data_IF_930351441897
#
_entry.id   IF_930351441897
#
_cell.length_a   1.000
_cell.length_b   1.000
_cell.length_c   1.000
_cell.angle_alpha   90.00
_cell.angle_beta   90.00
_cell.angle_gamma   90.00
#
_symmetry.space_group_name_H-M   'P 1'
#
loop_
_entity.id
_entity.type
_entity.pdbx_description
1 polymer ?
#
# COMPACT_ATOMS: atom_id res chain seq x y z
N UNK A 1 33.54 -23.36 27.38
CA UNK A 1 33.29 -22.65 28.14
C UNK A 1 34.41 -21.63 28.50
N UNK A 2 34.36 -20.60 27.51
CA UNK A 2 35.26 -19.36 27.66
C UNK A 2 34.63 -18.24 27.09
N UNK A 3 34.62 -17.14 27.93
CA UNK A 3 33.80 -15.89 27.38
C UNK A 3 35.24 -14.59 27.62
N UNK A 4 35.51 -14.15 26.85
CA UNK A 4 36.16 -12.64 26.93
C UNK A 4 36.52 -12.37 25.39
N UNK A 5 36.13 -11.20 24.94
CA UNK A 5 34.67 -10.29 24.82
C UNK A 5 35.45 -8.75 23.90
N UNK A 6 34.53 -8.35 23.71
CA UNK A 6 34.53 -7.42 23.32
C UNK A 6 35.09 -6.75 21.38
N UNK A 7 34.28 -6.62 20.80
CA UNK A 7 34.37 -5.31 19.97
C UNK A 7 33.10 -5.13 18.58
N UNK A 8 32.03 -4.63 19.27
CA UNK A 8 31.70 -3.19 18.97
C UNK A 8 32.00 -3.35 17.14
N UNK A 9 30.89 -3.27 16.33
CA UNK A 9 31.40 -2.55 15.44
C UNK A 9 30.23 -3.17 14.57
N UNK A 10 28.85 -2.49 15.27
CA UNK A 10 28.33 -1.12 13.56
C UNK A 10 28.25 -1.99 12.45
N UNK A 11 27.40 -2.29 11.90
CA UNK A 11 26.92 -1.97 10.23
C UNK A 11 27.38 -3.68 9.87
N UNK A 12 26.45 -4.61 9.81
CA UNK A 12 25.64 -4.63 8.11
C UNK A 12 24.70 -5.19 7.64
N UNK A 13 23.99 -3.66 8.16
CA UNK A 13 22.56 -3.13 7.52
C UNK A 13 22.41 -3.82 5.56
N UNK A 14 22.51 -4.64 5.65
CA UNK A 14 22.88 -5.79 4.34
C UNK A 14 21.89 -4.80 2.95
N UNK A 15 22.12 -3.75 2.42
CA UNK A 15 21.57 -2.76 1.63
C UNK A 15 21.28 -3.07 0.64
N UNK A 16 20.16 -3.99 0.05
CA UNK A 16 19.75 -4.50 -1.09
C UNK A 16 19.48 -3.17 -1.75
N UNK A 17 20.27 -2.13 -2.08
CA UNK A 17 19.77 -0.47 -3.07
C UNK A 17 19.23 -1.29 -4.24
N UNK A 18 18.22 -1.99 -4.61
CA UNK A 18 17.35 -1.83 -5.91
C UNK A 18 16.95 -0.46 -6.14
N UNK A 19 17.88 0.26 -6.35
CA UNK A 19 17.59 1.56 -7.07
C UNK A 19 16.91 1.60 -8.23
N UNK A 20 16.12 1.33 -8.30
CA UNK A 20 14.45 1.03 -9.09
C UNK A 20 13.89 2.52 -9.07
N UNK A 21 14.68 3.48 -9.63
CA UNK A 21 14.06 5.37 -9.73
C UNK A 21 12.57 5.11 -9.06
N UNK A 22 12.10 5.38 -8.30
CA UNK A 22 11.26 5.86 -7.74
C UNK A 22 10.14 7.12 -7.85
N UNK A 23 9.31 6.39 -8.83
CA UNK A 23 8.51 6.74 -9.98
C UNK A 23 7.75 8.40 -9.10
N UNK A 24 7.85 9.59 -9.40
CA UNK A 24 7.34 10.46 -8.33
C UNK A 24 5.31 10.50 -8.58
N UNK A 25 4.98 9.07 -8.67
CA UNK A 25 3.60 9.34 -8.59
C UNK A 25 3.11 7.69 -8.27
N UNK A 26 2.46 7.80 -7.80
CA UNK A 26 1.63 6.63 -6.74
C UNK A 26 0.00 6.38 -7.68
N UNK A 27 -0.03 4.96 -7.93
CA UNK A 27 -1.32 4.87 -8.47
C UNK A 27 -1.90 4.30 -6.55
N UNK A 28 -3.05 5.50 -6.75
CA UNK A 28 -3.82 5.56 -5.19
C UNK A 28 -5.12 4.29 -5.63
N UNK A 29 -5.48 3.83 -4.19
CA UNK A 29 -5.90 3.15 -3.88
C UNK A 29 -7.06 2.96 -2.42
N UNK A 30 -8.48 3.39 -2.22
CA UNK A 30 -8.90 3.48 -1.17
C UNK A 30 -9.45 2.16 -0.45
N UNK A 31 -8.75 1.71 0.92
CA UNK A 31 -9.70 0.48 1.46
C UNK A 31 -10.99 1.43 2.41
N UNK A 32 -11.73 0.63 1.68
CA UNK A 32 -13.97 0.78 2.45
C UNK A 32 -14.28 -0.20 3.05
N UNK A 33 -15.20 -0.02 4.32
CA UNK A 33 -15.76 -0.89 4.87
C UNK A 33 -16.51 -2.37 4.16
N UNK A 34 -17.30 -1.27 2.85
CA UNK A 34 -18.40 -1.79 1.88
C UNK A 34 -18.48 -1.15 0.22
N UNK A 35 -19.20 -1.16 -0.50
CA UNK A 35 -18.99 -0.72 -1.65
C UNK A 35 -20.33 -0.04 -1.54
N UNK A 36 -20.07 1.19 -2.13
CA UNK A 36 -21.41 2.37 -2.17
C UNK A 36 -21.76 2.58 -3.49
N UNK A 37 -22.58 3.69 -3.92
CA UNK A 37 -22.53 4.28 -5.26
C UNK A 37 -21.69 5.47 -5.04
N UNK A 38 -20.69 5.55 -5.93
CA UNK A 38 -19.63 6.54 -6.08
C UNK A 38 -20.81 8.19 -6.34
N UNK A 39 -21.95 8.20 -6.83
CA UNK A 39 -22.40 9.61 -6.90
C UNK A 39 -23.46 9.94 -5.96
N UNK A 40 -24.01 9.06 -4.63
CA UNK A 40 -24.49 9.32 -3.76
C UNK A 40 -23.72 9.91 -2.84
N UNK A 41 -23.96 11.43 -2.65
CA UNK A 41 -23.22 13.12 -1.82
C UNK A 41 -23.60 12.67 -0.68
N UNK A 42 -24.47 11.81 -0.34
CA UNK A 42 -24.86 11.75 1.51
C UNK A 42 -23.98 10.60 2.25
N UNK A 43 -23.66 9.69 1.28
CA UNK A 43 -22.96 8.75 1.80
C UNK A 43 -22.03 9.02 2.95
N UNK A 44 -22.28 8.19 3.78
CA UNK A 44 -21.23 8.05 5.24
C UNK A 44 -20.25 6.60 4.98
N UNK A 45 -19.18 7.08 5.06
CA UNK A 45 -18.36 5.72 5.63
C UNK A 45 -18.52 4.75 7.18
N UNK A 46 -18.86 3.48 6.44
CA UNK A 46 -18.95 2.59 8.15
C UNK A 46 -17.48 2.34 8.12
N UNK A 47 -17.00 2.71 9.40
CA UNK A 47 -15.89 2.31 9.97
C UNK A 47 -15.31 1.10 9.48
N UNK A 48 -13.89 1.25 9.50
CA UNK A 48 -13.43 0.45 9.74
C UNK A 48 -12.82 -0.31 11.23
N UNK A 49 -12.58 0.21 11.81
CA UNK A 49 -12.62 0.05 13.24
C UNK A 49 -11.49 0.95 14.02
N UNK A 50 -11.01 0.51 15.25
CA UNK A 50 -9.95 1.18 15.90
C UNK A 50 -8.82 1.26 15.00
N UNK A 51 -7.64 2.37 15.31
CA UNK A 51 -6.78 2.25 14.01
C UNK A 51 -5.66 1.45 15.10
N UNK A 52 -5.26 0.82 16.17
CA UNK A 52 -4.27 0.27 16.65
C UNK A 52 -4.74 -1.10 16.58
N UNK A 53 -6.12 -1.83 16.66
CA UNK A 53 -6.65 -2.99 16.13
C UNK A 53 -6.31 -3.16 14.68
N UNK A 54 -6.45 -2.20 13.63
CA UNK A 54 -6.64 -2.60 12.41
C UNK A 54 -5.07 -2.71 12.04
N UNK A 55 -3.97 -1.77 12.46
CA UNK A 55 -2.74 -1.57 12.68
C UNK A 55 -2.07 -3.33 12.75
N UNK A 56 -2.55 -3.82 14.02
CA UNK A 56 -2.28 -4.94 14.33
C UNK A 56 -2.77 -6.20 13.88
N UNK A 57 -3.94 -5.96 13.26
CA UNK A 57 -4.23 -6.94 11.77
C UNK A 57 -3.50 -7.12 10.58
N UNK A 58 -3.22 -5.89 10.13
CA UNK A 58 -2.69 -5.75 8.66
C UNK A 58 -1.40 -6.43 9.19
N UNK A 59 -0.43 -6.10 10.35
CA UNK A 59 1.17 -6.09 10.66
C UNK A 59 1.13 -7.98 11.03
N UNK A 60 0.18 -8.50 11.02
CA UNK A 60 -0.28 -10.25 11.98
C UNK A 60 -0.20 -10.31 10.17
N UNK A 61 -1.09 -10.16 9.41
CA UNK A 61 -1.25 -10.41 8.17
C UNK A 61 -0.17 -10.35 6.82
N UNK A 62 0.32 -9.40 7.03
CA UNK A 62 2.11 -8.08 6.00
C UNK A 62 2.76 -7.94 7.37
N UNK A 63 3.62 -9.48 7.44
CA UNK A 63 4.55 -9.32 8.74
C UNK A 63 5.90 -8.54 8.15
N UNK A 64 6.04 -8.09 6.76
CA UNK A 64 7.13 -6.94 6.37
C UNK A 64 6.68 -5.59 6.40
N UNK A 65 5.20 -5.19 6.65
CA UNK A 65 4.32 -4.24 7.17
C UNK A 65 4.62 -2.90 8.24
N UNK A 66 5.31 -1.97 7.89
CA UNK A 66 6.37 -1.24 9.02
C UNK A 66 5.57 0.04 9.20
N UNK A 67 4.70 -0.18 10.44
CA UNK A 67 4.14 0.68 11.07
C UNK A 67 4.74 1.45 12.80
N UNK A 68 5.68 2.01 12.08
CA UNK A 68 6.63 2.82 13.23
C UNK A 68 6.32 4.15 13.33
N UNK A 69 6.01 4.26 12.58
CA UNK A 69 4.92 5.78 12.38
C UNK A 69 3.68 5.33 12.36
N UNK A 70 2.67 5.89 13.77
CA UNK A 70 1.64 5.39 13.79
C UNK A 70 0.30 5.75 13.04
N UNK A 71 0.41 6.88 12.03
CA UNK A 71 -0.66 7.01 11.07
C UNK A 71 -0.16 6.48 10.09
N UNK A 72 1.26 5.85 9.54
CA UNK A 72 1.48 5.61 8.53
C UNK A 72 2.75 4.81 8.26
N UNK A 73 1.76 3.53 7.57
CA UNK A 73 2.76 2.67 7.17
C UNK A 73 3.44 2.51 6.01
N UNK A 74 4.40 1.60 5.86
CA UNK A 74 5.24 1.19 4.79
C UNK A 74 5.70 -0.20 4.56
N UNK A 75 5.42 -0.64 3.46
CA UNK A 75 5.55 -2.00 2.97
C UNK A 75 6.52 -1.55 1.41
N UNK A 76 7.56 -2.33 1.72
CA UNK A 76 8.14 -2.37 0.54
C UNK A 76 8.36 -4.22 0.34
N UNK A 77 8.17 -3.73 -1.31
CA UNK A 77 7.89 -5.47 -1.76
C UNK A 77 9.36 -5.22 -2.68
N UNK A 78 8.97 -6.22 -4.14
CA UNK A 78 10.11 -6.36 -4.62
C UNK A 78 9.73 -5.81 -5.86
N UNK A 79 10.61 -4.34 -6.10
CA UNK A 79 10.13 -3.63 -7.26
C UNK A 79 8.71 -2.80 -6.41
N UNK A 80 8.26 -3.17 -5.58
CA UNK A 80 7.02 -1.61 -5.97
C UNK A 80 7.17 -1.56 -3.99
N UNK A 81 6.56 -0.25 -3.78
CA UNK A 81 6.25 -0.28 -2.39
C UNK A 81 4.75 0.23 -2.33
N UNK A 82 4.42 -0.54 -0.89
CA UNK A 82 2.93 0.67 -0.54
C UNK A 82 2.79 1.36 0.64
N UNK A 83 2.52 2.53 0.59
CA UNK A 83 2.28 3.21 1.99
C UNK A 83 0.60 3.13 2.07
N UNK A 84 0.38 3.08 3.50
CA UNK A 84 -0.91 2.84 4.08
C UNK A 84 -1.25 4.12 5.21
N UNK A 85 -1.99 5.13 4.38
CA UNK A 85 -2.01 6.54 5.64
C UNK A 85 -3.64 6.11 6.42
N UNK A 86 -3.53 5.49 7.00
CA UNK A 86 -4.10 5.48 8.48
C UNK A 86 -5.16 6.57 9.12
N UNK A 87 -4.60 7.74 8.82
CA UNK A 87 -5.24 9.12 9.43
C UNK A 87 -4.49 8.82 11.09
N UNK A 88 -4.89 9.93 11.25
CA UNK A 88 -4.39 10.54 12.86
C UNK A 88 -5.84 10.15 14.09
N UNK A 89 -6.78 9.99 13.23
CA UNK A 89 -8.39 9.74 14.43
C UNK A 89 -7.65 7.88 15.11
N UNK A 90 -8.29 8.13 16.03
CA UNK A 90 -8.49 6.67 16.86
C UNK A 90 -9.44 5.94 15.76
N UNK A 91 -10.77 6.48 15.63
CA UNK A 91 -11.40 5.48 14.32
C UNK A 91 -11.34 5.94 13.43
N UNK A 92 -10.99 4.72 12.10
CA UNK A 92 -10.25 4.90 10.52
C UNK A 92 -11.39 4.78 10.18
N UNK A 93 -12.00 5.33 9.38
CA UNK A 93 -12.66 4.90 8.06
C UNK A 93 -12.92 4.56 6.98
N UNK A 94 -11.75 4.93 6.26
CA UNK A 94 -10.63 4.12 5.10
C UNK A 94 -9.35 4.48 5.48
N UNK A 95 -8.60 3.77 5.00
CA UNK A 95 -7.21 3.65 4.83
C UNK A 95 -6.89 4.11 2.97
N UNK A 96 -5.82 5.22 2.61
CA UNK A 96 -5.72 5.18 1.55
C UNK A 96 -4.24 4.76 1.08
N UNK A 97 -4.34 3.97 0.39
CA UNK A 97 -2.95 3.56 -0.40
C UNK A 97 -2.38 4.15 -1.30
N UNK A 98 -1.15 4.33 -1.52
CA UNK A 98 -0.26 4.78 -2.37
C UNK A 98 0.78 4.17 -2.76
N UNK A 99 0.58 3.41 -4.12
CA UNK A 99 1.29 2.24 -4.43
C UNK A 99 2.18 3.14 -5.76
N UNK A 100 3.20 2.61 -5.36
CA UNK A 100 4.37 2.76 -6.74
C UNK A 100 5.02 1.80 -7.03
N UNK A 101 5.89 1.72 -7.92
CA UNK A 101 7.14 0.73 -8.65
C UNK A 101 6.68 -0.02 -9.86
N UNK A 102 7.15 -0.90 -9.94
CA UNK A 102 6.67 -2.11 -11.09
C UNK A 102 6.12 -3.66 -11.06
N UNK A 103 6.57 -4.04 -9.26
CA UNK A 103 5.69 -4.98 -8.93
C UNK A 103 4.49 -5.18 -9.31
N UNK A 104 3.87 -6.34 -8.31
CA UNK A 104 2.20 -6.60 -8.74
C UNK A 104 1.45 -6.70 -7.06
N UNK A 105 0.88 -5.41 -6.76
CA UNK A 105 0.37 -4.78 -5.76
C UNK A 105 -1.06 -5.58 -5.43
N UNK A 106 -1.54 -5.98 -6.15
CA UNK A 106 -2.71 -6.48 -6.50
C UNK A 106 -3.06 -7.57 -5.40
N UNK A 107 -2.18 -8.22 -5.21
CA UNK A 107 -1.83 -9.61 -4.26
C UNK A 107 -2.07 -9.30 -3.15
N UNK A 108 -0.90 -8.27 -2.54
CA UNK A 108 -1.81 -7.33 -1.38
C UNK A 108 -2.85 -6.61 -1.40
N UNK A 109 -3.80 -6.28 -1.84
CA UNK A 109 -4.28 -5.79 -1.86
C UNK A 109 -5.59 -6.93 -1.61
N UNK A 110 -5.85 -8.08 -2.08
CA UNK A 110 -6.82 -8.82 -2.23
C UNK A 110 -6.52 -9.89 -0.95
N UNK A 111 -4.80 -10.00 -0.77
CA UNK A 111 -5.50 -10.49 0.83
C UNK A 111 -6.42 -9.33 2.09
N UNK A 112 -5.61 -8.21 1.96
CA UNK A 112 -6.17 -7.39 2.82
C UNK A 112 -7.95 -7.72 2.90
N UNK A 113 -8.36 -7.38 1.38
CA UNK A 113 -9.75 -7.13 1.20
C UNK A 113 -10.65 -8.95 1.39
N UNK A 114 -9.68 -10.03 1.42
CA UNK A 114 -10.42 -11.19 1.70
C UNK A 114 -10.17 -11.45 3.29
N UNK A 115 -9.28 -10.85 4.23
CA UNK A 115 -8.87 -11.30 5.37
C UNK A 115 -9.74 -10.51 5.90
N UNK A 116 -9.73 -8.75 5.70
CA UNK A 116 -10.42 -7.78 6.79
C UNK A 116 -11.90 -7.94 5.99
N UNK A 117 -12.45 -8.39 5.11
CA UNK A 117 -14.03 -7.94 4.30
C UNK A 117 -14.03 -6.74 4.27
N UNK A 118 -12.83 -5.73 3.55
CA UNK A 118 -12.77 -4.84 2.52
C UNK A 118 -13.27 -4.81 1.54
N UNK A 119 -13.31 -3.94 1.31
CA UNK A 119 -13.46 -3.25 -0.46
C UNK A 119 -12.67 -2.72 -0.76
N UNK A 120 -11.85 -2.13 -2.11
CA UNK A 120 -10.93 -1.68 -2.46
C UNK A 120 -11.71 -0.81 -3.58
N UNK A 121 -11.29 0.54 -3.66
CA UNK A 121 -11.91 1.62 -4.69
C UNK A 121 -10.59 2.58 -5.62
N UNK A 122 -10.24 2.00 -6.83
CA UNK A 122 -9.30 2.61 -8.15
C UNK A 122 -9.70 4.00 -7.77
N UNK A 123 -8.68 5.15 -6.98
CA UNK A 123 -8.92 6.49 -7.34
C UNK A 123 -9.14 7.48 -8.67
N UNK A 124 -8.13 6.39 -9.23
CA UNK A 124 -8.08 6.40 -10.77
C UNK A 124 -9.33 6.56 -11.63
N UNK A 125 -9.96 5.34 -11.41
CA UNK A 125 -11.56 5.24 -11.97
C UNK A 125 -12.67 5.37 -11.43
N UNK A 126 -12.39 5.53 -9.99
CA UNK A 126 -13.93 5.50 -9.40
C UNK A 126 -14.51 3.85 -9.24
N UNK A 127 -13.96 2.88 -9.73
CA UNK A 127 -14.56 1.86 -9.79
C UNK A 127 -13.51 0.82 -8.74
N UNK A 128 -14.73 -0.06 -8.13
CA UNK A 128 -14.27 -0.95 -7.16
C UNK A 128 -13.47 -2.13 -7.77
N UNK A 129 -12.32 -2.58 -7.25
CA UNK A 129 -11.45 -3.67 -7.84
C UNK A 129 -12.12 -4.97 -7.23
N UNK A 130 -12.27 -5.80 -8.27
CA UNK A 130 -12.98 -6.98 -8.32
C UNK A 130 -11.81 -8.02 -7.99
N UNK A 131 -11.63 -8.75 -7.23
CA UNK A 131 -10.84 -9.65 -6.54
C UNK A 131 -10.79 -11.36 -7.83
N UNK A 132 -12.25 -11.44 -8.57
CA UNK A 132 -12.91 -13.17 -9.41
C UNK A 132 -11.81 -12.30 -10.50
N UNK A 133 -11.77 -10.45 -10.80
CA UNK A 133 -11.47 -10.52 -12.53
C UNK A 133 -9.84 -9.43 -11.50
N UNK A 134 -8.88 -10.07 -10.31
CA UNK A 134 -8.07 -9.40 -10.71
C UNK A 134 -7.11 -8.69 -11.80
N UNK A 135 -7.74 -7.99 -12.83
CA UNK A 135 -7.47 -7.17 -13.66
C UNK A 135 -6.32 -6.56 -13.57
N UNK A 136 -5.38 -6.96 -13.17
CA UNK A 136 -3.94 -6.11 -13.35
C UNK A 136 -3.85 -5.24 -14.62
N UNK A 137 -5.05 -5.17 -15.22
CA UNK A 137 -5.33 -3.73 -15.86
C UNK A 137 -5.46 -2.62 -15.67
N UNK A 138 -5.85 -2.52 -14.36
CA UNK A 138 -5.81 -0.79 -13.64
C UNK A 138 -4.21 -0.48 -13.76
N UNK A 139 -3.91 -1.13 -12.93
CA UNK A 139 -2.31 -0.82 -12.31
C UNK A 139 -1.43 -0.98 -13.52
N UNK A 140 -1.36 -1.78 -14.54
CA UNK A 140 -0.96 -1.98 -15.86
C UNK A 140 -0.67 -1.20 -16.79
N UNK A 141 -2.31 -0.36 -16.89
CA UNK A 141 -2.84 1.13 -17.71
C UNK A 141 -2.41 2.32 -16.85
N UNK A 142 -1.97 2.14 -15.29
CA UNK A 142 -1.33 3.01 -14.50
C UNK A 142 0.06 3.04 -15.33
N UNK A 143 0.64 1.81 -15.10
CA UNK A 143 2.13 1.67 -15.35
C UNK A 143 2.31 2.04 -16.54
N UNK A 144 1.89 1.72 -17.44
CA UNK A 144 2.17 2.58 -18.87
C UNK A 144 1.83 3.65 -19.20
N UNK A 145 0.55 4.37 -18.92
CA UNK A 145 0.42 5.68 -18.40
C UNK A 145 1.69 6.38 -17.97
N UNK A 146 2.30 5.67 -16.56
CA UNK A 146 3.50 6.54 -16.23
C UNK A 146 4.51 6.61 -16.98
N UNK A 147 4.53 5.64 -17.25
CA UNK A 147 5.91 4.83 -18.36
C UNK A 147 6.15 5.88 -19.69
N UNK A 148 4.87 6.27 -20.03
CA UNK A 148 4.40 6.99 -21.36
C UNK A 148 4.82 8.05 -20.65
N UNK A 149 4.76 9.06 -19.80
CA UNK A 149 4.46 10.62 -19.61
C UNK A 149 5.91 10.53 -19.19
N UNK A 150 6.64 10.04 -18.47
CA UNK A 150 8.39 9.85 -18.10
C UNK A 150 8.89 9.93 -18.87
N UNK A 151 8.69 8.97 -19.78
CA UNK A 151 10.12 8.61 -21.24
C UNK A 151 9.72 10.17 -22.30
N UNK A 152 8.48 10.02 -21.84
CA UNK A 152 8.27 11.94 -22.83
C UNK A 152 9.02 13.11 -22.44
N UNK A 153 9.16 13.12 -20.52
CA UNK A 153 10.02 14.07 -20.06
C UNK A 153 11.64 14.14 -20.14
N UNK A 154 11.99 12.55 -21.14
CA UNK A 154 13.43 12.72 -21.09
C UNK A 154 13.78 12.81 -22.08
N UNK A 155 12.93 12.92 -23.23
CA UNK A 155 13.59 13.48 -24.54
C UNK A 155 13.03 14.86 -25.12
N UNK A 156 12.86 15.98 -23.87
CA UNK A 156 12.85 17.07 -24.50
C UNK A 156 14.28 18.01 -23.58
#
# INVERSE_FOLDING_TARGET
>A
MDIMNICLLYNCCNQFKITKKQTNVSWDVILIKEQFDTNDKDYEPISLGIRDNIINELCILLPELDYSVKDWGILNGDGFSIEFNTGKEEKVDSIMLHIRGGGNPHYIIGMIMKKMEWEALDCSTGEFVDLKNINAESWTKFQTWRDKIFKRNKLN
#
